data_IF_366409136387
#
_entry.id   IF_366409136387
#
_cell.length_a   1.000
_cell.length_b   1.000
_cell.length_c   1.000
_cell.angle_alpha   90.00
_cell.angle_beta   90.00
_cell.angle_gamma   90.00
#
_symmetry.space_group_name_H-M   'P 1'
#
loop_
_entity.id
_entity.type
_entity.pdbx_description
1 polymer ?
#
# COMPACT_ATOMS: atom_id res chain seq x y z
N UNK A 1 -20.15 -62.73 -18.14
CA UNK A 1 -20.39 -62.35 -18.94
C UNK A 1 -20.09 -60.79 -18.19
N UNK A 2 -19.40 -60.08 -18.71
CA UNK A 2 -19.29 -58.43 -18.32
C UNK A 2 -20.03 -57.60 -18.51
N UNK A 3 -20.47 -56.89 -17.88
CA UNK A 3 -21.00 -55.44 -18.20
C UNK A 3 -20.53 -54.19 -17.82
N UNK A 4 -19.44 -53.69 -18.85
CA UNK A 4 -18.86 -52.78 -18.40
C UNK A 4 -19.41 -51.31 -18.35
N UNK A 5 -19.66 -50.83 -17.28
CA UNK A 5 -20.25 -49.47 -16.80
C UNK A 5 -18.72 -48.39 -16.99
N UNK A 6 -18.74 -48.15 -17.55
CA UNK A 6 -17.51 -46.92 -17.93
C UNK A 6 -17.45 -46.00 -16.99
N UNK A 7 -16.01 -45.93 -16.53
CA UNK A 7 -15.56 -43.83 -16.14
C UNK A 7 -16.65 -43.38 -15.40
N UNK A 8 -16.66 -43.39 -14.31
CA UNK A 8 -16.90 -42.22 -13.26
C UNK A 8 -15.87 -42.53 -11.68
N UNK A 9 -14.51 -42.23 -12.27
CA UNK A 9 -13.97 -41.48 -11.55
C UNK A 9 -14.23 -40.54 -10.67
N UNK A 10 -14.04 -40.83 -9.03
CA UNK A 10 -14.27 -39.62 -8.29
C UNK A 10 -13.30 -38.46 -8.81
N UNK A 11 -13.80 -37.05 -8.72
CA UNK A 11 -13.11 -36.29 -9.25
C UNK A 11 -12.09 -36.08 -7.88
N UNK A 12 -10.34 -36.50 -7.51
CA UNK A 12 -10.01 -36.14 -6.21
C UNK A 12 -9.98 -34.92 -6.36
N UNK A 13 -10.48 -34.48 -5.72
CA UNK A 13 -10.46 -32.96 -5.21
C UNK A 13 -9.16 -32.39 -4.23
N UNK A 14 -8.29 -32.24 -5.46
CA UNK A 14 -6.65 -32.64 -4.57
C UNK A 14 -5.97 -30.84 -4.04
N UNK A 15 -7.44 -30.33 -3.59
CA UNK A 15 -7.72 -28.73 -3.00
C UNK A 15 -7.25 -28.97 -1.60
N UNK A 16 -7.26 -30.55 -0.79
CA UNK A 16 -7.27 -30.55 0.65
C UNK A 16 -5.62 -30.78 1.39
N UNK A 17 -4.91 -30.45 0.05
CA UNK A 17 -3.42 -31.21 0.34
C UNK A 17 -2.29 -30.20 0.52
N UNK A 18 -3.54 -28.48 0.40
CA UNK A 18 -2.82 -27.48 0.21
C UNK A 18 -2.70 -26.40 1.51
N UNK A 19 -3.36 -26.39 2.76
CA UNK A 19 -3.33 -26.09 4.12
C UNK A 19 -3.09 -27.08 5.34
N UNK A 20 -2.08 -27.64 4.92
CA UNK A 20 -1.46 -28.60 6.70
C UNK A 20 0.40 -28.77 6.16
N UNK A 21 1.04 -28.72 5.30
CA UNK A 21 2.39 -28.72 5.38
C UNK A 21 2.98 -27.16 5.16
N UNK A 22 3.04 -26.62 6.11
CA UNK A 22 3.80 -25.86 6.34
C UNK A 22 4.43 -25.25 7.92
N UNK A 23 4.23 -26.34 9.31
CA UNK A 23 4.52 -25.84 10.05
C UNK A 23 5.85 -26.53 10.74
N UNK A 24 6.65 -27.04 9.78
CA UNK A 24 7.92 -27.37 9.90
C UNK A 24 8.87 -26.55 9.20
N UNK A 25 9.39 -25.19 9.50
CA UNK A 25 10.57 -24.60 9.63
C UNK A 25 10.22 -23.20 10.03
N UNK A 26 10.28 -22.68 11.16
CA UNK A 26 11.07 -21.32 11.12
C UNK A 26 12.16 -20.58 11.56
N UNK A 27 13.10 -21.42 11.36
CA UNK A 27 14.49 -21.47 11.43
C UNK A 27 15.41 -21.24 10.26
N UNK A 28 15.07 -21.77 8.65
CA UNK A 28 15.70 -21.58 7.94
C UNK A 28 15.16 -20.45 7.52
N UNK A 29 13.67 -20.26 7.33
CA UNK A 29 12.89 -19.15 7.19
C UNK A 29 13.68 -17.86 7.58
N UNK A 30 13.91 -17.56 8.78
CA UNK A 30 14.51 -16.35 9.42
C UNK A 30 16.02 -16.02 8.31
N UNK A 31 16.57 -17.03 8.50
CA UNK A 31 17.94 -16.91 7.56
C UNK A 31 17.81 -16.66 6.09
N UNK A 32 17.06 -17.31 5.52
CA UNK A 32 16.45 -16.54 3.89
C UNK A 32 16.29 -15.43 4.03
N UNK A 33 15.11 -15.10 5.12
CA UNK A 33 14.81 -13.64 5.06
C UNK A 33 16.30 -12.47 5.64
N UNK A 34 16.64 -12.55 6.01
CA UNK A 34 17.60 -11.99 6.83
C UNK A 34 18.73 -11.77 5.40
N UNK A 35 19.18 -13.15 5.14
CA UNK A 35 19.83 -12.86 3.73
C UNK A 35 19.16 -11.93 2.28
N UNK A 36 17.69 -12.46 2.13
CA UNK A 36 16.81 -11.34 1.21
C UNK A 36 16.63 -9.89 1.84
N UNK A 37 16.54 -9.65 3.07
CA UNK A 37 16.70 -8.10 3.40
C UNK A 37 17.79 -7.58 3.35
N UNK A 38 19.00 -8.13 3.16
CA UNK A 38 20.14 -7.36 3.14
C UNK A 38 20.79 -7.38 1.55
N UNK A 39 20.43 -8.59 0.70
CA UNK A 39 20.37 -8.31 -0.77
C UNK A 39 19.82 -7.25 -0.98
N UNK A 40 18.62 -7.31 -1.16
CA UNK A 40 17.39 -6.12 -1.17
C UNK A 40 18.25 -4.58 -1.44
N UNK A 41 18.24 -4.37 0.57
CA UNK A 41 19.03 -2.96 0.77
C UNK A 41 20.43 -2.53 -0.32
N UNK A 42 20.39 -3.16 -0.66
CA UNK A 42 22.30 -2.86 -2.03
C UNK A 42 21.46 -2.89 -3.51
N UNK A 43 19.71 -3.01 -3.61
CA UNK A 43 19.73 -2.85 -4.67
C UNK A 43 18.50 -1.74 -4.56
N UNK A 44 18.89 -0.04 -4.80
CA UNK A 44 18.13 0.52 -3.99
C UNK A 44 16.52 0.70 -5.38
N UNK A 45 16.68 0.66 -6.52
CA UNK A 45 15.87 0.63 -7.53
C UNK A 45 15.08 -0.36 -7.03
N UNK A 46 14.88 -1.30 -6.34
CA UNK A 46 13.95 -2.43 -6.12
C UNK A 46 12.93 -1.75 -4.59
N UNK A 47 13.15 -0.79 -3.98
CA UNK A 47 12.39 -0.23 -2.85
C UNK A 47 12.41 1.54 -2.89
N UNK A 48 13.53 1.87 -3.53
CA UNK A 48 13.51 3.84 -3.08
C UNK A 48 12.86 4.47 -4.47
N UNK A 49 11.36 4.98 -4.50
CA UNK A 49 10.92 5.62 -5.38
C UNK A 49 11.66 6.94 -6.07
N UNK A 50 12.32 7.07 -5.33
CA UNK A 50 13.30 8.26 -5.52
C UNK A 50 14.57 7.97 -6.80
N UNK A 51 15.12 6.84 -6.77
CA UNK A 51 15.61 6.10 -7.35
C UNK A 51 16.18 6.17 -9.19
N UNK A 52 16.91 6.98 -9.80
CA UNK A 52 16.95 6.94 -11.01
C UNK A 52 16.52 5.84 -11.98
N UNK A 53 17.01 4.41 -11.60
CA UNK A 53 16.61 3.32 -12.25
C UNK A 53 15.17 2.31 -11.70
N UNK A 54 14.83 3.43 -10.44
CA UNK A 54 12.91 2.84 -10.20
C UNK A 54 12.17 2.07 -11.39
N UNK A 55 12.38 3.22 -12.64
CA UNK A 55 11.25 2.96 -13.56
C UNK A 55 11.88 1.75 -14.51
N UNK A 56 12.89 1.16 -14.45
CA UNK A 56 13.35 0.19 -15.14
C UNK A 56 12.95 -0.86 -15.11
N UNK A 57 12.29 -1.91 -15.26
CA UNK A 57 11.44 -3.09 -15.24
C UNK A 57 13.06 -3.84 -15.74
N UNK A 58 14.36 -3.76 -16.61
CA UNK A 58 15.03 -4.91 -16.99
C UNK A 58 15.74 -4.44 -15.86
N UNK A 59 16.36 -3.48 -15.14
CA UNK A 59 17.00 -3.36 -14.22
C UNK A 59 16.67 -4.23 -12.85
N UNK A 60 15.89 -4.05 -12.74
CA UNK A 60 14.56 -4.48 -11.72
C UNK A 60 15.01 -6.14 -11.80
N UNK A 61 14.64 -6.68 -12.97
CA UNK A 61 14.80 -8.12 -13.15
C UNK A 61 15.79 -9.23 -13.16
N UNK A 62 17.15 -8.07 -13.58
CA UNK A 62 18.30 -8.81 -13.50
C UNK A 62 18.75 -8.82 -11.91
N UNK A 63 18.46 -7.45 -11.23
CA UNK A 63 18.86 -7.75 -9.72
C UNK A 63 17.73 -8.69 -8.92
N UNK A 64 16.66 -9.01 -9.28
CA UNK A 64 15.76 -9.64 -8.96
C UNK A 64 16.35 -11.71 -9.08
N UNK A 65 16.60 -11.57 -10.55
CA UNK A 65 17.28 -12.93 -10.69
C UNK A 65 18.48 -13.24 -9.74
N UNK A 66 19.48 -11.98 -10.19
CA UNK A 66 20.38 -11.84 -8.80
C UNK A 66 20.69 -12.82 -7.63
N UNK A 67 19.38 -11.97 -7.06
CA UNK A 67 18.84 -12.17 -5.48
C UNK A 67 18.79 -13.65 -5.57
N UNK A 68 18.03 -14.45 -6.66
CA UNK A 68 17.05 -15.43 -6.49
C UNK A 68 18.23 -16.68 -6.71
N UNK A 69 19.50 -16.57 -7.55
CA UNK A 69 20.34 -17.06 -7.58
C UNK A 69 21.10 -17.54 -6.53
N UNK A 70 21.17 -16.33 -5.75
CA UNK A 70 21.85 -16.39 -4.07
C UNK A 70 20.94 -17.20 -3.15
N UNK A 71 20.05 -16.94 -3.35
CA UNK A 71 19.33 -17.41 -2.48
C UNK A 71 18.81 -18.92 -2.55
N UNK A 72 19.49 -19.77 -4.23
CA UNK A 72 18.86 -20.96 -4.57
C UNK A 72 17.25 -20.89 -4.56
N UNK A 73 17.09 -19.68 -4.80
CA UNK A 73 14.96 -19.78 -4.94
C UNK A 73 14.90 -19.06 -6.62
N UNK A 74 13.23 -19.27 -6.68
CA UNK A 74 12.23 -18.71 -7.40
C UNK A 74 12.42 -17.25 -7.69
N UNK A 75 12.95 -16.60 -8.80
CA UNK A 75 12.85 -14.87 -8.40
C UNK A 75 10.85 -14.83 -7.91
N UNK A 76 10.00 -15.15 -8.28
CA UNK A 76 8.62 -15.24 -7.59
C UNK A 76 8.76 -15.16 -6.40
N UNK A 77 9.53 -16.67 -5.76
CA UNK A 77 8.96 -16.88 -4.28
C UNK A 77 10.12 -15.80 -3.56
N UNK A 78 10.64 -15.07 -4.03
CA UNK A 78 11.63 -13.90 -3.84
C UNK A 78 10.59 -12.29 -3.79
N UNK A 79 10.34 -12.29 -4.61
CA UNK A 79 9.42 -10.64 -4.76
C UNK A 79 8.27 -11.64 -3.81
N UNK A 80 7.13 -12.49 -3.49
CA UNK A 80 6.11 -12.50 -2.82
C UNK A 80 6.71 -12.71 -1.58
N UNK A 81 7.93 -13.01 -0.92
CA UNK A 81 8.62 -12.89 0.29
C UNK A 81 8.47 -11.89 0.91
N UNK A 82 9.50 -11.15 -0.20
CA UNK A 82 9.86 -9.72 0.21
C UNK A 82 8.32 -8.81 0.01
N UNK A 83 7.33 -9.03 -0.55
CA UNK A 83 5.82 -8.57 -0.14
C UNK A 83 5.55 -8.69 1.18
N UNK A 84 5.58 -9.98 1.39
CA UNK A 84 4.91 -10.37 2.73
C UNK A 84 5.68 -9.83 4.00
N UNK A 85 7.46 -9.77 3.97
CA UNK A 85 8.20 -8.90 4.44
C UNK A 85 7.65 -7.26 4.70
N UNK A 86 7.81 -6.35 3.90
CA UNK A 86 7.23 -4.95 3.71
C UNK A 86 6.16 -4.81 4.00
N UNK A 87 4.99 -5.46 3.78
CA UNK A 87 3.77 -5.07 4.45
C UNK A 87 3.67 -5.61 5.73
N UNK A 88 4.55 -6.38 6.49
CA UNK A 88 4.75 -7.15 7.93
C UNK A 88 5.23 -5.10 8.61
N UNK A 89 6.77 -5.21 8.13
CA UNK A 89 7.28 -3.91 8.08
C UNK A 89 6.09 -3.17 8.72
N UNK A 90 5.25 -2.48 7.87
CA UNK A 90 4.78 -1.43 7.30
C UNK A 90 3.32 -1.17 8.66
N UNK A 91 3.24 -2.50 8.81
CA UNK A 91 2.19 -2.80 10.06
C UNK A 91 3.22 -2.71 11.28
N UNK A 92 4.23 -3.47 11.36
CA UNK A 92 5.19 -2.46 13.07
C UNK A 92 5.74 -1.68 13.10
N UNK A 93 6.01 -1.21 11.80
CA UNK A 93 6.50 1.22 11.67
C UNK A 93 5.11 1.20 12.50
N UNK A 94 3.94 1.50 12.04
CA UNK A 94 2.69 2.00 12.81
C UNK A 94 2.65 1.58 13.79
N UNK A 95 2.69 -0.03 14.63
CA UNK A 95 2.41 0.39 16.06
C UNK A 95 3.33 0.51 16.88
N UNK A 96 4.69 0.65 16.59
CA UNK A 96 5.75 1.15 16.90
C UNK A 96 5.41 2.37 17.44
N UNK A 97 4.74 3.67 16.39
CA UNK A 97 4.52 4.66 16.29
C UNK A 97 2.96 5.10 17.37
N UNK A 98 2.39 4.24 17.13
CA UNK A 98 0.61 4.14 17.82
C UNK A 98 1.31 3.94 19.49
N UNK A 99 2.43 2.85 19.82
CA UNK A 99 2.58 3.57 21.03
C UNK A 99 3.07 4.26 21.95
N UNK A 100 4.28 4.85 21.01
CA UNK A 100 4.58 6.10 21.38
C UNK A 100 3.77 7.30 21.61
N UNK A 101 2.44 7.37 20.82
CA UNK A 101 1.31 8.34 21.03
C UNK A 101 0.44 7.55 21.98
N UNK A 102 -0.12 6.65 22.62
CA UNK A 102 -0.32 6.20 23.52
C UNK A 102 -0.25 6.49 24.94
N UNK A 103 1.17 7.08 25.52
CA UNK A 103 1.67 7.10 26.69
C UNK A 103 1.62 5.92 27.82
N UNK A 104 1.23 4.88 27.11
CA UNK A 104 1.56 3.75 28.27
C UNK A 104 2.70 3.46 27.93
N UNK A 105 3.52 3.81 29.09
CA UNK A 105 4.77 3.11 29.23
C UNK A 105 5.60 2.23 29.38
N UNK A 106 4.46 1.01 28.91
CA UNK A 106 4.71 -0.36 29.33
C UNK A 106 4.19 -0.89 27.93
N UNK A 107 4.96 -1.12 26.88
CA UNK A 107 4.42 -2.01 26.06
C UNK A 107 4.97 -3.37 25.82
N UNK A 108 4.12 -4.62 25.71
CA UNK A 108 4.60 -5.88 26.36
C UNK A 108 4.43 -6.82 25.42
N UNK A 109 4.30 -6.18 23.46
CA UNK A 109 4.98 -6.75 22.85
C UNK A 109 6.24 -7.18 22.67
N UNK A 110 6.51 -8.43 21.78
CA UNK A 110 7.12 -9.19 20.96
C UNK A 110 8.04 -8.49 20.19
N UNK A 111 9.10 -7.30 20.04
CA UNK A 111 9.57 -7.00 19.15
C UNK A 111 9.93 -7.76 17.74
N UNK A 112 9.62 -7.86 16.83
CA UNK A 112 9.87 -8.75 15.80
C UNK A 112 11.39 -8.54 15.17
N UNK A 113 11.98 -9.48 14.97
CA UNK A 113 13.64 -9.41 15.16
C UNK A 113 14.10 -8.59 13.77
N UNK A 114 13.14 -9.25 12.85
CA UNK A 114 14.23 -8.76 11.36
C UNK A 114 13.48 -7.13 10.92
N UNK A 115 12.86 -6.47 11.90
CA UNK A 115 12.51 -4.68 11.76
C UNK A 115 13.49 -3.99 11.72
N UNK A 116 14.71 -4.77 12.97
CA UNK A 116 15.92 -4.06 12.34
C UNK A 116 16.72 -3.88 11.48
N UNK A 117 16.48 -5.13 10.83
CA UNK A 117 17.74 -5.29 9.43
C UNK A 117 16.47 -4.51 8.22
N UNK A 118 15.09 -4.25 8.10
CA UNK A 118 14.43 -3.11 7.33
C UNK A 118 14.49 -2.04 8.06
N UNK A 119 14.70 -1.17 8.76
CA UNK A 119 14.99 0.16 8.93
C UNK A 119 15.62 0.78 7.91
N UNK A 120 16.00 0.60 6.76
CA UNK A 120 16.77 1.47 5.95
C UNK A 120 15.28 1.63 4.85
N UNK A 121 14.11 0.99 5.40
CA UNK A 121 12.76 1.40 4.82
C UNK A 121 12.20 2.54 5.11
N UNK A 122 12.57 2.60 6.72
CA UNK A 122 11.81 3.73 7.43
C UNK A 122 11.34 4.96 6.30
N UNK A 123 12.07 6.08 5.69
CA UNK A 123 12.36 6.89 4.63
C UNK A 123 11.62 6.85 3.57
N UNK A 124 11.26 5.28 2.84
CA UNK A 124 10.61 4.71 1.45
C UNK A 124 9.32 4.79 1.92
N UNK A 125 8.70 4.39 3.14
CA UNK A 125 7.44 3.31 3.87
C UNK A 125 6.73 4.77 4.77
N UNK A 126 6.07 5.59 3.92
CA UNK A 126 5.36 6.82 4.43
C UNK A 126 3.83 6.09 4.84
N UNK A 127 3.62 6.42 6.02
CA UNK A 127 2.41 6.37 6.74
C UNK A 127 1.41 6.62 5.63
N UNK A 128 -0.18 6.35 4.94
CA UNK A 128 -1.09 6.86 4.63
C UNK A 128 -1.59 7.69 5.82
N UNK A 129 -1.46 9.05 5.43
CA UNK A 129 -2.55 10.11 5.80
C UNK A 129 -4.24 9.41 5.99
N UNK A 130 -4.60 9.41 7.43
CA UNK A 130 -6.18 9.12 7.39
C UNK A 130 -6.82 10.38 7.39
N UNK A 131 -7.96 10.28 5.88
CA UNK A 131 -8.67 11.21 5.36
C UNK A 131 -10.03 10.58 6.31
N UNK A 132 -10.25 11.40 7.32
CA UNK A 132 -12.00 11.22 7.73
C UNK A 132 -12.60 12.13 6.77
N UNK A 133 -13.91 10.82 6.41
CA UNK A 133 -15.52 11.83 5.67
C UNK A 133 -16.14 12.29 6.69
N UNK A 134 -15.65 12.66 8.05
CA UNK A 134 -16.79 13.02 9.06
C UNK A 134 -16.55 14.44 8.69
N UNK A 135 -18.03 15.07 8.29
CA UNK A 135 -18.66 16.30 7.97
C UNK A 135 -18.91 16.63 9.41
N UNK A 136 -17.84 18.13 9.42
CA UNK A 136 -18.26 18.48 10.84
C UNK A 136 -19.66 19.79 10.96
N UNK A 137 -20.48 18.91 11.35
CA UNK A 137 -21.77 19.24 11.44
C UNK A 137 -21.68 20.31 12.43
N UNK A 138 -21.25 22.12 12.36
CA UNK A 138 -21.58 22.58 13.20
C UNK A 138 -23.27 23.28 13.74
N UNK A 139 -23.69 22.79 14.82
CA UNK A 139 -24.67 22.81 15.55
C UNK A 139 -24.83 24.18 16.47
N UNK A 140 -24.89 24.69 15.60
CA UNK A 140 -24.95 26.69 16.30
C UNK A 140 -26.82 26.56 16.80
N UNK A 141 -26.88 26.44 17.95
CA UNK A 141 -28.08 26.95 18.89
C UNK A 141 -28.36 27.85 17.97
N UNK A 142 -29.82 28.40 17.47
CA UNK A 142 -29.81 30.19 16.95
C UNK A 142 -31.38 29.77 17.20
N UNK A 143 -32.05 29.70 17.97
CA UNK A 143 -33.56 30.38 18.14
C UNK A 143 -34.00 31.74 17.39
N UNK A 144 -34.39 32.05 16.58
CA UNK A 144 -34.91 33.15 15.90
C UNK A 144 -36.11 33.04 15.73
N UNK A 145 -37.05 34.09 16.33
CA UNK A 145 -38.49 34.42 16.11
C UNK A 145 -38.83 34.90 14.40
N UNK A 146 -40.15 34.64 14.29
CA UNK A 146 -40.37 35.53 13.19
C UNK A 146 -40.26 36.95 12.36
N UNK A 147 -40.32 36.89 11.35
CA UNK A 147 -40.63 38.26 10.68
C UNK A 147 -41.10 37.68 8.95
N UNK A 148 -42.32 38.16 8.46
CA UNK A 148 -43.21 37.93 7.79
C UNK A 148 -42.31 39.02 6.34
N UNK A 149 -42.94 38.44 5.55
CA UNK A 149 -42.98 38.64 3.71
C UNK A 149 -41.85 38.58 2.98
N UNK A 150 -41.44 38.47 1.69
CA UNK A 150 -42.54 38.21 0.63
C UNK A 150 -41.89 37.61 -0.48
N UNK A 151 -42.81 37.02 -1.07
CA UNK A 151 -42.40 36.77 -3.01
C UNK A 151 -41.28 37.61 -3.34
N UNK A 152 -40.35 36.54 -3.86
CA UNK A 152 -39.72 36.73 -4.98
C UNK A 152 -40.10 36.12 -6.32
N UNK A 153 -40.78 36.45 -7.60
CA UNK A 153 -40.97 36.52 -8.91
C UNK A 153 -39.20 35.46 -9.24
N UNK A 154 -39.89 34.55 -10.33
CA UNK A 154 -39.12 33.95 -11.71
C UNK A 154 -38.55 34.65 -12.38
N UNK A 155 -37.50 34.09 -13.34
CA UNK A 155 -37.27 33.59 -14.84
C UNK A 155 -36.22 35.03 -15.53
N UNK A 156 -35.25 34.92 -16.15
CA UNK A 156 -35.11 34.59 -17.33
C UNK A 156 -33.66 35.75 -17.51
N UNK A 157 -32.76 35.00 -18.57
CA UNK A 157 -31.76 34.90 -19.72
C UNK A 157 -31.88 36.58 -20.21
N UNK A 158 -30.93 37.19 -21.21
CA UNK A 158 -30.13 36.80 -22.79
C UNK A 158 -28.92 37.79 -22.44
N UNK A 159 -28.40 37.21 -23.44
CA UNK A 159 -27.20 37.73 -23.65
C UNK A 159 -27.46 38.78 -24.51
N UNK A 160 -26.31 39.99 -24.80
CA UNK A 160 -25.78 40.62 -25.87
C UNK A 160 -24.08 41.40 -25.94
N UNK A 161 -23.57 40.96 -26.91
CA UNK A 161 -22.00 41.47 -26.86
C UNK A 161 -22.30 43.07 -27.43
N UNK A 162 -21.03 43.43 -27.05
CA UNK A 162 -20.29 44.09 -27.99
C UNK A 162 -18.87 45.20 -27.48
N UNK A 163 -17.53 44.47 -27.60
CA UNK A 163 -16.61 44.76 -28.48
C UNK A 163 -16.12 46.32 -27.93
N UNK A 164 -14.98 46.76 -27.77
CA UNK A 164 -14.19 48.07 -28.52
C UNK A 164 -12.68 47.19 -27.89
N UNK A 165 -11.59 47.22 -29.27
CA UNK A 165 -10.54 47.33 -28.86
C UNK A 165 -9.97 48.70 -29.55
N UNK A 166 -8.21 48.24 -29.01
CA UNK A 166 -6.98 48.88 -29.72
C UNK A 166 -7.16 50.58 -28.30
N UNK A 167 -5.19 50.70 -28.55
CA UNK A 167 -4.33 50.85 -29.03
C UNK A 167 -3.31 51.34 -27.75
N UNK A 168 -2.03 50.52 -27.76
CA UNK A 168 -0.90 50.92 -27.52
C UNK A 168 -0.36 51.35 -26.62
N UNK A 169 1.25 51.41 -25.74
CA UNK A 169 2.32 51.85 -25.99
C UNK A 169 3.41 51.17 -25.46
N UNK A 170 4.38 51.14 -26.07
CA UNK A 170 5.54 50.41 -26.06
C UNK A 170 6.54 50.58 -25.40
N UNK A 171 7.32 49.56 -25.27
CA UNK A 171 8.83 49.19 -25.18
C UNK A 171 9.85 50.18 -25.69
N UNK A 172 10.60 50.84 -24.58
CA UNK A 172 12.22 50.98 -25.03
C UNK A 172 12.95 51.14 -23.30
#
# INVERSE_FOLDING_TARGET
MEDHRYYASPFQDDTENIFQEEVLDNSENRNFDEILIDMVKGYPHLYNKADTNFKDALMKENSWQEIANVLNASVLDCKNRWTRLRERFSREKKNIEDEFRSGSGASQRQKWLLYTNMEFLKPFVAGRKTVTNIVRTNVSNQLKIDNVYTQNSENKKVHVSLDNSTIESNQK
#
